data_IF_340386224200
#
_entry.id   IF_340386224200
#
_cell.length_a   1.000
_cell.length_b   1.000
_cell.length_c   1.000
_cell.angle_alpha   90.00
_cell.angle_beta   90.00
_cell.angle_gamma   90.00
#
_symmetry.space_group_name_H-M   'P 1'
#
loop_
_entity.id
_entity.type
_entity.pdbx_description
1 polymer ?
#
# COMPACT_ATOMS: atom_id res chain seq x y z
N UNK A 1 26.66 1.61 -0.45
CA UNK A 1 26.31 2.18 0.69
C UNK A 1 25.93 3.79 0.20
N UNK A 2 24.24 4.30 1.16
CA UNK A 2 23.56 5.44 0.40
C UNK A 2 24.40 6.46 1.22
N UNK A 3 25.15 7.57 0.28
CA UNK A 3 26.08 8.35 1.36
C UNK A 3 25.18 9.60 1.62
N UNK A 4 24.25 9.69 1.38
CA UNK A 4 22.89 10.71 1.44
C UNK A 4 21.86 10.65 2.63
N UNK A 5 22.04 11.28 3.51
CA UNK A 5 21.67 11.69 4.72
C UNK A 5 20.34 12.42 4.54
N UNK A 6 19.61 11.78 5.16
CA UNK A 6 17.70 12.52 5.09
C UNK A 6 17.66 13.21 6.60
N UNK A 7 17.41 14.99 6.61
CA UNK A 7 17.15 15.19 7.86
C UNK A 7 15.66 15.25 7.94
N UNK A 8 15.37 14.98 8.86
CA UNK A 8 13.97 14.62 9.97
C UNK A 8 13.70 15.94 10.34
N UNK A 9 12.93 16.78 10.50
CA UNK A 9 12.92 18.23 11.51
C UNK A 9 12.27 17.69 12.36
N UNK A 10 12.30 17.28 13.83
CA UNK A 10 11.13 16.74 15.11
C UNK A 10 10.59 17.60 15.47
N UNK A 11 10.86 18.97 15.47
CA UNK A 11 10.49 20.18 15.83
C UNK A 11 8.61 20.84 15.81
N UNK A 12 8.25 20.31 14.59
CA UNK A 12 6.94 20.57 15.06
C UNK A 12 6.19 18.65 14.55
N UNK A 13 4.90 18.87 15.30
CA UNK A 13 4.01 17.95 15.01
C UNK A 13 3.56 17.87 13.84
N UNK A 14 3.50 17.49 12.69
CA UNK A 14 2.99 17.27 11.15
C UNK A 14 3.75 16.64 10.53
N UNK A 15 2.93 15.95 9.31
CA UNK A 15 3.01 15.16 8.39
C UNK A 15 3.48 15.45 7.04
N UNK A 16 4.68 15.13 6.78
CA UNK A 16 5.42 15.26 5.36
C UNK A 16 6.44 14.43 5.02
N UNK A 17 5.94 14.56 3.34
CA UNK A 17 6.76 13.50 2.18
C UNK A 17 8.33 14.30 2.03
N UNK A 18 8.93 13.23 1.92
CA UNK A 18 10.48 13.46 2.04
C UNK A 18 10.53 12.93 0.31
N UNK A 19 11.37 13.02 -0.46
CA UNK A 19 11.81 12.40 -1.98
C UNK A 19 12.84 11.96 -0.97
N UNK A 20 13.55 10.31 -1.36
CA UNK A 20 14.59 9.90 -1.41
C UNK A 20 15.32 9.69 -2.58
N UNK A 21 16.37 10.84 -2.36
CA UNK A 21 17.18 10.81 -3.78
C UNK A 21 18.19 9.40 -4.22
N UNK A 22 17.51 8.85 -4.56
CA UNK A 22 18.34 6.69 -4.75
C UNK A 22 18.47 7.05 -6.05
N UNK A 23 20.08 7.62 -6.35
CA UNK A 23 20.33 8.47 -7.63
C UNK A 23 19.76 7.67 -9.30
N UNK A 24 19.63 8.29 -9.84
CA UNK A 24 20.70 8.49 -11.48
C UNK A 24 19.24 9.33 -12.40
N UNK A 25 19.85 9.94 -13.07
CA UNK A 25 18.65 10.77 -14.32
C UNK A 25 18.11 8.98 -14.85
N UNK A 26 16.98 9.81 -15.07
CA UNK A 26 15.69 9.00 -15.39
C UNK A 26 15.13 7.58 -14.19
N UNK A 27 15.53 7.71 -13.05
CA UNK A 27 15.48 6.62 -12.19
C UNK A 27 13.70 7.47 -11.72
N UNK A 28 13.18 6.00 -10.84
CA UNK A 28 12.17 6.74 -10.47
C UNK A 28 11.89 7.28 -8.94
N UNK A 29 11.73 8.28 -8.53
CA UNK A 29 11.64 8.99 -7.29
C UNK A 29 10.92 8.40 -6.37
N UNK A 30 11.95 7.86 -5.41
CA UNK A 30 11.05 7.25 -4.22
C UNK A 30 10.81 8.15 -3.06
N UNK A 31 9.96 8.08 -2.32
CA UNK A 31 10.00 8.82 -1.16
C UNK A 31 9.15 8.18 0.25
N UNK A 32 9.11 8.77 1.14
CA UNK A 32 8.60 8.37 2.43
C UNK A 32 7.66 9.15 3.26
N UNK A 33 6.87 9.11 3.89
CA UNK A 33 6.40 9.82 5.18
C UNK A 33 6.68 10.06 5.86
N UNK A 34 6.96 11.19 6.54
CA UNK A 34 7.62 11.08 8.48
C UNK A 34 5.94 12.31 9.02
N UNK A 35 5.81 11.39 10.41
CA UNK A 35 4.56 11.49 10.56
C UNK A 35 5.14 11.73 12.46
N UNK A 36 5.28 13.25 12.59
CA UNK A 36 5.69 13.49 14.05
C UNK A 36 4.80 13.80 14.69
N UNK A 37 4.08 13.31 15.63
CA UNK A 37 3.45 13.69 16.95
C UNK A 37 3.50 13.53 18.19
N UNK A 38 2.93 14.79 18.85
CA UNK A 38 3.34 14.67 20.33
C UNK A 38 2.17 14.03 21.41
N UNK A 39 2.90 13.27 21.80
CA UNK A 39 1.43 12.56 22.61
C UNK A 39 2.23 12.28 24.02
N UNK A 40 1.44 12.52 24.74
CA UNK A 40 2.08 12.82 26.58
C UNK A 40 3.08 13.03 26.37
N UNK A 41 3.77 13.68 26.25
CA UNK A 41 4.83 14.80 26.19
C UNK A 41 6.04 14.40 25.51
N UNK A 42 5.79 12.79 24.92
CA UNK A 42 6.98 12.45 23.89
C UNK A 42 6.58 12.87 22.27
N UNK A 43 7.52 12.84 21.53
CA UNK A 43 7.76 12.85 20.49
C UNK A 43 7.89 11.62 19.61
N UNK A 44 6.56 11.59 19.11
CA UNK A 44 6.58 9.89 18.42
C UNK A 44 7.18 10.11 17.10
N UNK A 45 8.09 9.20 15.90
CA UNK A 45 8.45 10.10 14.80
C UNK A 45 8.07 8.44 13.95
N UNK A 46 7.40 8.52 13.19
CA UNK A 46 7.15 7.23 12.58
C UNK A 46 7.15 7.71 11.02
N UNK A 47 8.67 6.83 10.57
CA UNK A 47 8.73 6.70 9.13
C UNK A 47 7.76 5.55 8.13
N UNK A 48 7.84 5.74 6.97
CA UNK A 48 6.59 4.62 6.42
C UNK A 48 6.68 5.17 4.99
N UNK A 49 6.03 4.11 4.14
CA UNK A 49 6.04 4.48 3.03
C UNK A 49 4.94 5.65 2.81
N UNK A 50 4.80 6.21 1.82
CA UNK A 50 3.76 7.04 1.03
C UNK A 50 2.10 6.28 0.98
N UNK A 51 2.52 4.96 0.77
CA UNK A 51 1.13 4.23 0.80
C UNK A 51 0.03 3.45 1.94
N UNK A 52 -0.88 4.01 2.34
CA UNK A 52 -2.05 3.45 3.57
C UNK A 52 -2.94 3.09 2.85
N UNK A 53 -3.33 1.91 3.11
CA UNK A 53 -4.45 1.14 3.12
C UNK A 53 -5.83 1.10 3.79
N UNK A 54 -7.38 2.01 3.56
CA UNK A 54 -7.55 1.44 4.57
C UNK A 54 -9.15 0.93 4.09
N UNK A 55 -9.33 -0.14 5.08
CA UNK A 55 -10.13 -0.93 4.70
C UNK A 55 -11.92 -0.03 5.53
N UNK A 56 -12.71 0.53 4.30
CA UNK A 56 -13.93 0.91 4.77
C UNK A 56 -15.16 -0.46 4.83
N UNK A 57 -14.88 -1.70 4.35
CA UNK A 57 -15.50 -2.73 4.18
C UNK A 57 -15.71 -3.34 5.85
N UNK A 58 -17.11 -3.81 6.20
CA UNK A 58 -17.32 -4.89 7.88
C UNK A 58 -17.02 -6.03 7.23
N UNK A 59 -15.51 -6.20 6.50
CA UNK A 59 -14.80 -7.83 6.56
C UNK A 59 -13.10 -7.61 6.41
N UNK A 60 -12.67 -8.08 6.89
CA UNK A 60 -10.98 -8.17 6.40
C UNK A 60 -10.70 -8.31 5.47
N UNK A 61 -9.62 -7.10 4.73
CA UNK A 61 -9.48 -7.33 3.38
C UNK A 61 -8.02 -7.54 3.36
N UNK A 62 -7.26 -8.72 2.87
CA UNK A 62 -5.95 -9.38 2.56
C UNK A 62 -5.52 -8.30 1.49
N UNK A 63 -4.47 -7.74 1.90
CA UNK A 63 -3.96 -7.02 0.54
C UNK A 63 -2.06 -8.02 0.03
N UNK A 64 -2.16 -7.52 -1.05
CA UNK A 64 -0.70 -8.78 -1.60
C UNK A 64 0.01 -7.44 -2.82
N UNK A 65 1.03 -8.44 -2.67
CA UNK A 65 1.51 -7.04 -3.71
C UNK A 65 2.50 -8.05 -4.43
N UNK A 66 2.96 -7.78 -6.20
CA UNK A 66 3.51 -8.77 -7.03
C UNK A 66 4.93 -8.70 -6.64
N UNK A 67 5.75 -9.77 -5.96
CA UNK A 67 6.89 -9.70 -5.57
C UNK A 67 7.63 -9.66 -7.23
N UNK A 68 8.92 -9.44 -6.94
CA UNK A 68 10.12 -9.13 -8.07
C UNK A 68 10.04 -10.36 -8.98
N UNK A 69 9.49 -11.62 -9.04
CA UNK A 69 9.37 -12.96 -9.79
C UNK A 69 8.44 -12.47 -11.09
N UNK A 70 7.21 -11.47 -10.92
CA UNK A 70 6.72 -11.22 -11.89
C UNK A 70 5.50 -12.23 -11.47
N UNK A 71 5.55 -13.37 -11.03
CA UNK A 71 4.02 -14.30 -11.37
C UNK A 71 3.89 -14.75 -9.94
N UNK A 72 4.50 -14.18 -9.04
CA UNK A 72 3.85 -14.60 -7.49
C UNK A 72 3.56 -13.38 -6.66
N UNK A 73 2.58 -13.21 -6.03
CA UNK A 73 2.36 -12.49 -5.02
C UNK A 73 2.20 -12.93 -3.78
N UNK A 74 3.11 -11.92 -2.72
CA UNK A 74 3.01 -11.99 -1.70
C UNK A 74 2.21 -11.48 -0.63
N UNK A 75 1.01 -11.52 0.30
CA UNK A 75 0.57 -11.17 1.49
C UNK A 75 1.34 -10.17 2.30
N UNK A 76 0.73 -9.08 2.29
CA UNK A 76 1.71 -7.82 3.12
C UNK A 76 0.99 -8.00 4.55
N UNK A 77 -0.58 -7.87 4.74
CA UNK A 77 -1.09 -8.47 5.70
C UNK A 77 -2.62 -8.42 5.51
N UNK A 78 -3.36 -8.34 6.89
CA UNK A 78 -5.09 -8.01 6.84
C UNK A 78 -5.42 -7.30 7.06
N UNK A 79 -6.05 -6.82 6.67
CA UNK A 79 -6.75 -5.28 7.40
C UNK A 79 -8.08 -5.49 7.85
N UNK A 80 -8.13 -5.41 9.33
CA UNK A 80 -9.59 -5.31 10.40
C UNK A 80 -10.39 -4.43 9.24
N UNK A 81 -11.98 -4.32 9.27
CA UNK A 81 -12.96 -3.21 8.93
C UNK A 81 -12.46 -1.63 10.01
N UNK A 82 -12.46 -0.83 9.19
CA UNK A 82 -12.19 0.33 9.97
C UNK A 82 -10.67 0.50 10.32
N UNK A 83 -9.54 -0.37 10.24
CA UNK A 83 -8.09 -0.08 10.00
C UNK A 83 -7.54 0.04 9.11
N UNK A 84 -6.30 0.48 9.36
CA UNK A 84 -5.28 1.09 8.34
C UNK A 84 -4.03 0.25 8.39
N UNK A 85 -3.49 0.07 7.03
CA UNK A 85 -2.59 -0.71 6.69
C UNK A 85 -1.42 0.23 6.30
N UNK A 86 -0.36 0.56 6.24
CA UNK A 86 0.70 1.17 6.22
C UNK A 86 1.40 0.35 5.37
N UNK A 87 1.72 0.12 3.64
CA UNK A 87 2.37 -0.69 3.35
C UNK A 87 4.38 -0.78 3.08
N UNK A 88 4.98 -1.55 3.43
CA UNK A 88 6.10 -1.62 3.54
C UNK A 88 6.77 -1.30 2.19
N UNK A 89 8.09 -0.08 2.38
CA UNK A 89 8.83 0.15 1.13
C UNK A 89 8.62 -0.91 0.09
N UNK A 90 9.27 -2.11 0.37
CA UNK A 90 9.58 -3.15 -0.54
C UNK A 90 8.49 -3.30 -1.14
N UNK A 91 7.13 -2.97 -1.18
CA UNK A 91 6.16 -3.29 -1.88
C UNK A 91 5.10 -2.62 -2.64
N UNK A 92 6.14 -0.65 -1.77
CA UNK A 92 5.63 0.11 -3.13
C UNK A 92 6.81 0.70 -4.18
N UNK A 93 8.01 0.34 -3.89
CA UNK A 93 8.94 1.07 -4.33
C UNK A 93 9.60 -0.91 -4.98
N UNK A 94 9.21 -1.06 -5.97
CA UNK A 94 9.65 -2.39 -6.13
C UNK A 94 11.14 -1.80 -7.20
N UNK A 95 12.12 -2.88 -7.64
CA UNK A 95 13.24 -2.54 -8.18
C UNK A 95 12.38 -3.13 -9.33
N UNK A 96 11.50 -3.76 -10.02
CA UNK A 96 10.98 -4.35 -11.26
C UNK A 96 10.00 -2.88 -11.78
N UNK A 97 9.37 -2.05 -10.95
CA UNK A 97 8.75 -0.80 -11.57
C UNK A 97 7.11 -1.54 -11.58
N UNK A 98 7.01 -2.38 -10.81
CA UNK A 98 5.50 -3.30 -11.08
C UNK A 98 4.99 -2.47 -9.52
N UNK A 99 3.99 -2.05 -9.86
CA UNK A 99 3.57 -1.03 -8.80
C UNK A 99 1.94 -1.79 -8.59
N UNK A 100 1.45 -3.00 -8.82
CA UNK A 100 0.42 -3.91 -8.50
C UNK A 100 0.27 -3.97 -6.83
N UNK A 101 -0.89 -4.13 -6.63
CA UNK A 101 -1.18 -4.20 -5.31
C UNK A 101 -2.99 -4.98 -5.85
N UNK A 102 -2.75 -6.21 -4.86
CA UNK A 102 -3.85 -7.43 -5.18
C UNK A 102 -4.68 -7.44 -3.98
N UNK A 103 -6.13 -7.66 -3.90
CA UNK A 103 -6.97 -7.64 -2.84
C UNK A 103 -7.20 -9.09 -2.71
N UNK A 104 -7.69 -9.82 -1.52
CA UNK A 104 -8.95 -11.22 -0.99
C UNK A 104 -9.31 -10.70 -0.18
N UNK A 105 -10.38 -11.50 -0.06
CA UNK A 105 -11.53 -11.51 1.08
C UNK A 105 -11.68 -12.79 1.20
N UNK A 106 -11.85 -13.26 3.03
CA UNK A 106 -11.82 -14.61 3.44
C UNK A 106 -13.01 -15.26 2.39
N UNK A 107 -12.83 -16.67 1.92
CA UNK A 107 -13.58 -17.50 1.04
C UNK A 107 -13.25 -17.35 -0.40
N UNK A 108 -12.79 -16.22 -0.25
CA UNK A 108 -12.30 -15.78 -2.11
C UNK A 108 -10.70 -15.74 -2.29
N UNK A 109 -10.70 -16.10 -3.81
CA UNK A 109 -9.06 -16.02 -4.04
C UNK A 109 -8.69 -14.52 -4.48
N UNK A 110 -7.15 -14.11 -4.64
CA UNK A 110 -6.56 -13.22 -5.06
C UNK A 110 -7.28 -12.30 -6.27
N UNK A 111 -7.59 -11.01 -5.91
CA UNK A 111 -8.06 -10.03 -7.43
C UNK A 111 -7.44 -10.83 -8.74
N UNK A 112 -8.23 -11.20 -9.73
CA UNK A 112 -7.71 -11.21 -11.14
C UNK A 112 -6.64 -10.13 -11.51
N UNK A 113 -7.53 -8.86 -11.76
CA UNK A 113 -7.10 -7.59 -12.01
C UNK A 113 -6.03 -7.22 -10.96
N UNK A 114 -4.72 -5.95 -11.12
CA UNK A 114 -4.01 -5.74 -10.09
C UNK A 114 -5.04 -4.01 -9.67
N UNK A 115 -4.90 -3.25 -8.91
CA UNK A 115 -5.16 -2.25 -8.97
C UNK A 115 -3.43 -1.24 -8.83
N UNK A 116 -3.31 -0.75 -9.75
CA UNK A 116 -1.74 0.24 -10.42
C UNK A 116 -1.80 1.12 -9.27
N UNK A 117 -1.56 1.34 -8.34
CA UNK A 117 -1.20 2.44 -7.20
C UNK A 117 -0.66 3.65 -7.74
N UNK A 118 0.42 3.45 -8.84
CA UNK A 118 1.22 4.52 -9.16
C UNK A 118 -0.02 5.38 -10.27
N UNK A 119 -0.59 5.14 -10.52
CA UNK A 119 -1.99 6.35 -11.28
C UNK A 119 -2.26 7.08 -10.69
N UNK A 120 -2.50 7.04 -9.02
CA UNK A 120 -2.63 7.92 -8.38
C UNK A 120 -1.97 9.40 -8.26
N UNK A 121 -0.84 8.75 -8.69
CA UNK A 121 -0.18 9.94 -9.25
C UNK A 121 -0.33 10.93 -9.97
N UNK A 122 -1.49 10.29 -11.06
CA UNK A 122 -1.72 11.47 -11.95
C UNK A 122 -3.39 11.94 -11.84
N UNK A 123 -3.69 11.63 -10.94
CA UNK A 123 -5.29 11.61 -10.76
C UNK A 123 -5.38 12.14 -9.33
N UNK A 124 -6.44 12.85 -8.76
CA UNK A 124 -6.37 13.34 -7.43
C UNK A 124 -7.26 11.95 -6.91
N UNK A 125 -8.16 11.74 -7.40
CA UNK A 125 -8.48 9.99 -7.27
C UNK A 125 -8.87 9.29 -8.14
N UNK A 126 -9.38 7.75 -8.31
CA UNK A 126 -9.47 6.41 -8.98
C UNK A 126 -10.32 5.45 -8.56
N UNK A 127 -11.12 5.05 -8.77
CA UNK A 127 -11.90 3.96 -8.68
C UNK A 127 -11.69 2.59 -9.64
N UNK A 128 -11.71 1.74 -9.36
CA UNK A 128 -11.39 0.17 -9.40
C UNK A 128 -12.10 -0.82 -9.08
N UNK A 129 -12.91 -1.14 -10.07
CA UNK A 129 -13.67 -2.72 -9.18
C UNK A 129 -12.99 -4.11 -9.32
N UNK A 130 -12.82 -4.76 -8.27
CA UNK A 130 -12.10 -5.93 -8.09
C UNK A 130 -12.56 -7.39 -8.16
N UNK A 131 -12.39 -8.35 -9.11
CA UNK A 131 -13.17 -9.24 -8.80
C UNK A 131 -12.20 -10.31 -8.77
N UNK A 132 -12.75 -11.17 -7.03
CA UNK A 132 -12.13 -11.95 -6.66
C UNK A 132 -12.67 -13.71 -6.49
N UNK A 133 -12.57 -14.44 -7.61
CA UNK A 133 -13.57 -15.82 -7.86
C UNK A 133 -13.78 -16.60 -5.99
N UNK A 134 -14.75 -17.39 -6.00
CA UNK A 134 -14.94 -18.10 -5.19
C UNK A 134 -14.00 -19.16 -4.99
N UNK A 135 -13.66 -19.37 -3.60
CA UNK A 135 -12.59 -21.08 -3.37
C UNK A 135 -13.27 -21.99 -3.42
N UNK A 136 -14.74 -22.18 -3.29
CA UNK A 136 -15.84 -23.07 -3.38
C UNK A 136 -16.54 -22.68 -5.30
N UNK A 137 -16.86 -23.77 -5.62
CA UNK A 137 -17.40 -24.18 -7.10
C UNK A 137 -18.74 -24.72 -6.73
N UNK A 138 -19.31 -24.18 -5.39
CA UNK A 138 -20.12 -24.43 -5.43
C UNK A 138 -21.28 -23.03 -5.82
N UNK A 139 -22.07 -23.39 -6.71
CA UNK A 139 -22.82 -22.32 -7.66
C UNK A 139 -23.81 -21.95 -7.73
N UNK A 140 -24.27 -21.24 -6.14
CA UNK A 140 -25.34 -20.63 -5.54
C UNK A 140 -25.03 -19.20 -4.63
N UNK A 141 -23.73 -18.91 -4.59
CA UNK A 141 -23.97 -17.76 -4.21
C UNK A 141 -24.08 -15.89 -5.18
N UNK A 142 -24.95 -15.69 -5.54
CA UNK A 142 -24.65 -14.31 -6.51
C UNK A 142 -23.41 -13.60 -6.31
N UNK A 143 -22.70 -12.63 -7.20
CA UNK A 143 -22.04 -11.81 -7.17
C UNK A 143 -22.32 -11.32 -5.91
N UNK A 144 -21.37 -10.91 -5.02
CA UNK A 144 -21.78 -9.84 -3.77
C UNK A 144 -20.27 -8.64 -4.28
N UNK A 145 -21.13 -7.53 -4.23
CA UNK A 145 -20.27 -6.45 -3.84
C UNK A 145 -20.52 -6.09 -2.26
N UNK A 146 -19.07 -5.51 -2.51
CA UNK A 146 -18.71 -5.35 -0.86
C UNK A 146 -18.69 -3.73 -1.46
N UNK A 147 -19.57 -3.31 -0.50
CA UNK A 147 -19.80 -1.21 -0.63
C UNK A 147 -19.31 -1.36 0.62
#
# INVERSE_FOLDING_TARGET
GIDEKLEIPVLRADKRFFSLKYRKEGSEEWGIISDVVVEDGSTVVTLRSVLQVHNHFTQPIAVYYMTKRGNEVECVGIVDPDQKLNLPLDAVYTSTNIYWLFFSVDGYMVSVEPFIWKDLQKTVSMTKVLKCDSRTKQNTKDAFFIQ
#
